data_IF_291888999128
#
_entry.id   IF_291888999128
#
_cell.length_a   1.000
_cell.length_b   1.000
_cell.length_c   1.000
_cell.angle_alpha   90.00
_cell.angle_beta   90.00
_cell.angle_gamma   90.00
#
_symmetry.space_group_name_H-M   'P 1'
#
loop_
_entity.id
_entity.type
_entity.pdbx_description
1 polymer ?
#
# COMPACT_ATOMS: atom_id res chain seq x y z
N UNK A 1 -10.21 5.26 -1.62
CA UNK A 1 -9.30 5.16 -0.73
C UNK A 1 -9.53 5.92 0.38
N UNK A 2 -10.20 5.45 1.59
CA UNK A 2 -10.27 6.15 2.50
C UNK A 2 -9.39 5.24 3.45
N UNK A 3 -9.59 4.48 3.60
CA UNK A 3 -8.75 3.39 4.73
C UNK A 3 -7.70 3.31 4.94
N UNK A 4 -6.76 3.25 4.12
CA UNK A 4 -5.20 3.27 3.37
C UNK A 4 -5.11 4.54 4.20
N UNK A 5 -5.23 5.90 3.33
CA UNK A 5 -5.16 7.05 4.20
C UNK A 5 -5.86 7.27 6.09
N UNK A 6 -6.69 7.17 6.11
CA UNK A 6 -6.78 6.48 7.61
C UNK A 6 -5.78 5.64 8.29
N UNK A 7 -5.16 4.80 8.00
CA UNK A 7 -3.89 4.31 8.44
C UNK A 7 -2.81 5.27 8.82
N UNK A 8 -2.84 5.82 7.81
CA UNK A 8 -1.42 6.82 7.73
C UNK A 8 -1.72 7.81 8.61
N UNK A 9 -2.95 8.09 8.85
CA UNK A 9 -3.69 9.64 9.74
C UNK A 9 -3.39 9.09 11.32
N UNK A 10 -3.56 7.45 11.42
CA UNK A 10 -3.44 7.17 12.75
C UNK A 10 -1.96 6.86 13.12
N UNK A 11 -1.41 7.10 12.25
CA UNK A 11 0.24 6.59 12.40
C UNK A 11 0.53 4.68 13.00
N UNK A 12 -0.36 4.33 12.01
CA UNK A 12 -0.80 2.77 11.68
C UNK A 12 0.27 2.60 10.65
N UNK A 13 0.08 2.91 9.72
CA UNK A 13 1.11 2.95 8.45
C UNK A 13 1.84 4.25 8.46
N UNK A 14 2.93 3.57 8.14
CA UNK A 14 4.16 5.09 8.03
C UNK A 14 4.97 4.86 7.05
N UNK A 15 5.37 5.60 6.42
CA UNK A 15 6.57 5.78 4.96
C UNK A 15 7.44 5.81 5.60
N UNK A 16 8.67 5.36 5.00
CA UNK A 16 10.15 4.93 5.09
C UNK A 16 11.16 5.41 4.09
N UNK A 17 11.22 6.78 4.18
CA UNK A 17 11.98 6.59 2.88
C UNK A 17 13.13 6.03 2.72
N UNK A 18 14.15 5.49 3.00
CA UNK A 18 15.41 5.26 3.28
C UNK A 18 15.07 3.35 2.89
N UNK A 19 13.88 3.17 2.94
CA UNK A 19 13.34 2.04 2.32
C UNK A 19 12.02 1.55 1.24
N UNK A 20 12.05 2.94 0.81
CA UNK A 20 11.06 3.00 0.28
C UNK A 20 9.98 2.00 0.17
N UNK A 21 9.34 2.30 1.38
CA UNK A 21 8.15 0.72 1.86
C UNK A 21 7.63 1.63 2.89
N UNK A 22 6.11 0.89 3.57
CA UNK A 22 5.47 1.56 4.59
C UNK A 22 5.47 0.64 5.41
N UNK A 23 5.62 1.05 6.39
CA UNK A 23 5.56 0.14 7.68
C UNK A 23 4.19 0.60 8.38
N UNK A 24 3.82 -0.91 8.52
CA UNK A 24 2.17 -1.37 8.93
C UNK A 24 2.02 -2.70 9.34
N UNK A 25 0.99 -3.09 10.28
CA UNK A 25 0.59 -4.16 10.37
C UNK A 25 0.17 -5.12 9.14
N UNK A 26 0.29 -6.17 8.52
CA UNK A 26 -0.31 -6.66 6.77
C UNK A 26 -1.88 -6.61 7.50
N UNK A 27 -2.54 -7.21 8.44
CA UNK A 27 -3.91 -7.49 8.76
C UNK A 27 -4.71 -6.32 8.60
N UNK A 28 -4.15 -4.76 9.12
CA UNK A 28 -4.67 -3.68 9.22
C UNK A 28 -4.75 -3.23 8.06
N UNK A 29 -3.57 -3.18 6.88
CA UNK A 29 -3.54 -2.74 5.26
C UNK A 29 -4.66 -3.93 4.67
N UNK A 30 -4.76 -5.10 5.13
CA UNK A 30 -5.80 -5.65 4.23
C UNK A 30 -7.31 -4.83 4.65
N UNK A 31 -7.43 -4.93 5.82
CA UNK A 31 -8.68 -5.12 6.74
C UNK A 31 -8.99 -3.18 5.61
N UNK A 32 -7.84 -2.36 5.81
CA UNK A 32 -8.39 -1.19 5.14
C UNK A 32 -8.88 -0.85 3.30
N UNK A 33 -7.97 -2.58 2.81
CA UNK A 33 -8.07 -2.41 1.20
C UNK A 33 -9.84 -2.99 1.28
N UNK A 34 -9.76 -3.80 2.29
CA UNK A 34 -11.70 -4.49 2.19
C UNK A 34 -12.72 -3.50 2.71
N UNK A 35 -12.32 -2.53 3.19
CA UNK A 35 -13.29 -1.17 3.62
C UNK A 35 -13.16 -0.31 2.37
N UNK A 36 -12.62 -0.53 1.35
CA UNK A 36 -12.06 0.26 0.24
C UNK A 36 -13.27 -0.87 -0.97
N UNK A 37 -13.85 -1.81 -0.56
CA UNK A 37 -14.44 -2.76 -1.74
C UNK A 37 -13.12 -3.75 -2.21
N UNK A 38 -12.14 -3.78 -1.75
CA UNK A 38 -11.76 -4.64 -2.22
C UNK A 38 -11.59 -6.37 -1.48
N UNK A 39 -12.01 -7.22 -2.44
CA UNK A 39 -12.63 -8.32 -1.96
C UNK A 39 -10.97 -9.73 -1.84
N UNK A 40 -10.41 -10.19 -1.37
CA UNK A 40 -9.01 -10.85 -1.30
C UNK A 40 -9.91 -11.81 -2.38
N UNK A 41 -8.67 -11.99 -3.29
CA UNK A 41 -8.59 -13.45 -4.43
C UNK A 41 -7.26 -13.91 -3.61
N UNK A 42 -6.54 -13.64 -3.12
CA UNK A 42 -4.97 -14.56 -2.96
C UNK A 42 -3.67 -13.89 -1.38
N UNK A 43 -3.92 -14.91 -0.40
CA UNK A 43 -3.13 -14.59 0.16
C UNK A 43 -2.05 -15.82 -0.03
N UNK A 44 -0.77 -15.37 0.59
CA UNK A 44 0.37 -16.42 0.56
C UNK A 44 1.34 -16.13 1.79
N UNK A 45 1.47 -16.91 2.25
CA UNK A 45 2.86 -16.63 3.39
C UNK A 45 3.92 -17.63 3.51
N UNK A 46 5.24 -16.81 3.50
CA UNK A 46 6.23 -17.27 3.00
C UNK A 46 6.75 -17.43 4.39
N UNK A 47 7.35 -18.53 5.53
CA UNK A 47 8.23 -18.74 6.47
C UNK A 47 9.52 -18.68 6.28
N UNK A 48 10.41 -18.09 7.39
CA UNK A 48 12.11 -18.55 7.21
C UNK A 48 12.25 -20.08 7.66
N UNK A 49 13.17 -20.70 6.65
CA UNK A 49 13.43 -22.34 7.16
C UNK A 49 13.97 -22.11 8.70
N UNK A 50 14.91 -21.33 8.92
CA UNK A 50 16.01 -20.78 9.93
C UNK A 50 15.35 -21.08 11.38
N UNK A 51 13.87 -20.13 11.85
CA UNK A 51 12.83 -20.21 12.79
C UNK A 51 11.80 -20.70 12.51
N UNK A 52 11.16 -20.61 11.56
CA UNK A 52 9.80 -21.20 11.28
C UNK A 52 9.16 -19.79 11.18
N UNK A 53 9.43 -18.79 11.48
CA UNK A 53 8.77 -17.85 11.83
C UNK A 53 8.00 -17.32 10.18
N UNK A 54 6.73 -16.19 10.06
CA UNK A 54 6.54 -15.85 9.00
C UNK A 54 7.37 -14.96 8.51
N UNK A 55 7.92 -15.25 7.37
CA UNK A 55 9.40 -14.01 6.72
C UNK A 55 8.55 -13.27 6.19
N UNK A 56 7.45 -13.34 5.40
CA UNK A 56 6.95 -12.13 4.69
C UNK A 56 5.42 -12.51 4.06
N UNK A 57 4.80 -11.94 3.37
CA UNK A 57 3.98 -12.81 2.04
C UNK A 57 3.71 -11.86 0.72
N UNK A 58 2.51 -12.46 0.05
CA UNK A 58 2.09 -11.58 -0.44
C UNK A 58 0.36 -11.84 -0.59
N UNK A 59 -0.23 -10.59 -0.73
CA UNK A 59 -1.94 -10.94 -1.31
C UNK A 59 -2.02 -9.96 -2.47
N UNK A 60 -3.56 -10.58 -2.95
CA UNK A 60 -4.06 -9.97 -3.89
C UNK A 60 -5.41 -9.73 -4.00
N UNK A 61 -6.01 -8.73 -4.50
CA UNK A 61 -7.29 -8.17 -4.48
C UNK A 61 -8.26 -8.09 -4.89
N UNK A 62 -9.42 -7.81 -5.54
CA UNK A 62 -10.13 -7.39 -6.69
C UNK A 62 -11.70 -6.12 -6.09
N UNK A 63 -11.49 -5.09 -6.77
CA UNK A 63 -12.78 -4.68 -6.20
C UNK A 63 -13.51 -4.43 -7.33
N UNK A 64 -14.55 -5.59 -7.28
CA UNK A 64 -15.85 -5.95 -8.51
C UNK A 64 -16.60 -5.00 -9.10
N UNK A 65 -16.88 -3.30 -8.02
CA UNK A 65 -17.34 -2.49 -8.56
C UNK A 65 -16.37 -1.47 -9.67
N UNK A 66 -15.62 -1.46 -9.70
CA UNK A 66 -14.62 -0.66 -10.46
C UNK A 66 -13.64 -1.51 -11.04
N UNK A 67 -13.80 -2.61 -11.23
CA UNK A 67 -12.37 -3.21 -11.72
C UNK A 67 -11.13 -3.35 -11.24
N UNK A 68 -10.60 -2.86 -10.56
CA UNK A 68 -9.36 -2.42 -9.85
C UNK A 68 -8.83 -3.69 -9.09
N UNK A 69 -7.42 -3.56 -9.39
CA UNK A 69 -6.51 -4.44 -8.53
C UNK A 69 -5.57 -4.01 -7.31
N UNK A 70 -5.65 -4.71 -6.36
CA UNK A 70 -5.12 -4.13 -5.40
C UNK A 70 -3.74 -5.29 -5.21
N UNK A 71 -2.58 -4.87 -5.17
CA UNK A 71 -1.30 -6.20 -5.01
C UNK A 71 -0.62 -5.66 -3.67
N UNK A 72 -0.60 -6.71 -2.50
CA UNK A 72 0.40 -6.32 -1.58
C UNK A 72 1.58 -7.34 -1.36
N UNK A 73 2.90 -6.71 -0.87
CA UNK A 73 3.84 -7.48 -0.60
C UNK A 73 4.14 -7.06 0.91
N UNK A 74 4.53 -8.15 1.52
CA UNK A 74 5.39 -7.48 3.08
C UNK A 74 6.23 -8.63 3.69
N UNK A 75 7.26 -7.51 3.92
CA UNK A 75 8.23 -8.20 4.87
C UNK A 75 8.41 -8.22 5.95
N UNK A 76 8.45 -9.56 6.84
CA UNK A 76 8.32 -9.40 8.27
C UNK A 76 9.88 -9.30 8.67
N UNK A 77 9.71 -8.30 9.72
CA UNK A 77 11.00 -7.35 10.40
C UNK A 77 12.01 -8.19 11.44
N UNK A 78 13.05 -8.39 11.77
CA UNK A 78 13.07 -9.64 12.62
C UNK A 78 12.66 -8.64 14.18
N UNK A 79 11.88 -9.37 14.94
CA UNK A 79 11.61 -8.82 16.69
C UNK A 79 10.93 -7.46 16.06
N UNK A 80 10.11 -7.54 15.14
CA UNK A 80 8.97 -6.42 14.83
C UNK A 80 7.82 -6.79 15.15
N UNK A 81 6.49 -6.01 15.34
CA UNK A 81 5.34 -6.66 14.74
C UNK A 81 4.82 -6.04 13.89
N UNK A 82 5.37 -4.85 13.24
CA UNK A 82 5.09 -4.48 12.00
C UNK A 82 5.88 -4.90 10.81
N UNK A 83 5.85 -5.10 9.56
CA UNK A 83 6.45 -5.58 8.43
C UNK A 83 6.71 -4.28 7.26
N UNK A 84 7.62 -4.35 6.91
CA UNK A 84 7.26 -3.63 5.71
C UNK A 84 6.66 -4.05 4.65
N UNK A 85 5.88 -3.19 4.01
CA UNK A 85 4.61 -3.39 3.41
C UNK A 85 4.68 -2.47 1.90
N UNK A 86 4.73 -3.29 0.87
CA UNK A 86 4.46 -2.11 -0.62
C UNK A 86 3.31 -2.63 -0.88
N UNK A 87 2.42 -1.77 -1.37
CA UNK A 87 1.20 -1.96 -2.00
C UNK A 87 0.91 -1.01 -3.63
N UNK A 88 0.39 -1.66 -4.24
CA UNK A 88 0.14 -1.22 -5.56
C UNK A 88 -1.46 -1.10 -6.03
N UNK A 89 -1.79 -0.45 -7.00
CA UNK A 89 -3.70 -0.67 -7.15
C UNK A 89 -3.00 -0.33 -8.52
N UNK A 90 -3.87 -1.62 -9.59
CA UNK A 90 -3.96 -0.90 -11.10
C UNK A 90 -2.36 -0.92 -11.42
N UNK A 91 -1.39 -1.18 -10.85
CA UNK A 91 0.16 -1.34 -10.99
C UNK A 91 0.35 -0.03 -10.22
N UNK A 92 -0.32 0.97 -9.83
CA UNK A 92 0.69 2.03 -9.68
C UNK A 92 0.66 1.93 -8.00
N UNK A 93 2.09 2.12 -7.82
CA UNK A 93 2.12 2.60 -6.59
C UNK A 93 2.02 2.93 -5.77
N UNK A 94 1.51 2.95 -4.66
CA UNK A 94 0.33 4.40 -3.66
C UNK A 94 1.59 5.08 -3.35
N UNK A 95 2.80 5.34 -3.24
CA UNK A 95 3.52 6.20 -3.23
C UNK A 95 3.77 6.88 -4.68
N UNK A 96 3.52 6.41 -5.67
CA UNK A 96 3.81 7.22 -7.30
C UNK A 96 2.43 8.12 -7.29
N UNK A 97 1.25 7.46 -6.79
CA UNK A 97 0.08 8.14 -6.78
C UNK A 97 0.07 9.34 -5.78
N UNK A 98 0.68 8.93 -4.77
CA UNK A 98 0.79 10.09 -3.84
C UNK A 98 1.95 11.49 -4.00
N UNK A 99 2.58 10.90 -4.61
CA UNK A 99 3.65 12.06 -5.56
C UNK A 99 2.91 12.89 -6.79
N UNK A 100 2.27 11.80 -7.45
CA UNK A 100 1.55 12.81 -8.77
C UNK A 100 0.23 13.32 -7.96
N UNK A 101 -0.24 12.67 -7.09
CA UNK A 101 -1.82 13.67 -6.44
C UNK A 101 -0.85 15.44 -5.99
N UNK A 102 0.06 15.36 -5.08
CA UNK A 102 0.88 16.50 -4.99
C UNK A 102 1.73 17.09 -5.64
N UNK A 103 2.06 16.76 -6.99
CA UNK A 103 2.51 17.06 -8.50
C UNK A 103 1.24 17.34 -9.17
N UNK A 104 -0.30 18.19 -9.02
CA UNK A 104 -0.92 18.92 -10.16
C UNK A 104 0.01 20.36 -9.99
N UNK A 105 0.64 19.93 -11.29
CA UNK A 105 0.87 21.14 -11.56
C UNK A 105 0.45 22.68 -11.45
N UNK A 106 0.52 23.52 -11.41
CA UNK A 106 -0.35 24.48 -11.47
C UNK A 106 0.21 25.79 -12.85
N UNK A 107 0.92 25.09 -13.55
CA UNK A 107 0.74 25.49 -14.87
C UNK A 107 -0.83 26.13 -15.45
N UNK A 108 -1.13 27.19 -14.44
CA UNK A 108 -2.30 27.69 -15.54
C UNK A 108 -1.38 28.15 -16.85
N UNK A 109 -1.76 27.87 -18.05
CA UNK A 109 -1.35 28.64 -19.13
C UNK A 109 -2.41 29.79 -19.21
N UNK A 110 -1.83 30.77 -18.48
CA UNK A 110 -1.79 32.49 -18.51
C UNK A 110 -0.79 32.92 -19.68
N UNK A 111 -1.17 32.53 -20.99
CA UNK A 111 -0.15 33.09 -21.62
C UNK A 111 -0.70 34.21 -22.72
N UNK A 112 -1.21 35.52 -22.26
CA UNK A 112 -1.29 36.48 -22.51
C UNK A 112 -0.52 37.20 -23.82
N UNK A 113 -1.44 37.50 -25.05
CA UNK A 113 -1.71 38.57 -25.84
C UNK A 113 -0.11 38.90 -26.30
N UNK A 114 0.12 38.72 -27.99
CA UNK A 114 0.35 39.53 -29.25
C UNK A 114 0.02 39.57 -29.75
#
# INVERSE_FOLDING_TARGET
MHGLDELEMQGRMTWIEARHGWVAAPDDVVEALSKDGFEECKRETTSSRQDLQPAGGVWQGVNPGTGSVASMVWVNQPRRTRALVFIAIDGESRQDRAFSSRERDPYMDDGGEG
#
